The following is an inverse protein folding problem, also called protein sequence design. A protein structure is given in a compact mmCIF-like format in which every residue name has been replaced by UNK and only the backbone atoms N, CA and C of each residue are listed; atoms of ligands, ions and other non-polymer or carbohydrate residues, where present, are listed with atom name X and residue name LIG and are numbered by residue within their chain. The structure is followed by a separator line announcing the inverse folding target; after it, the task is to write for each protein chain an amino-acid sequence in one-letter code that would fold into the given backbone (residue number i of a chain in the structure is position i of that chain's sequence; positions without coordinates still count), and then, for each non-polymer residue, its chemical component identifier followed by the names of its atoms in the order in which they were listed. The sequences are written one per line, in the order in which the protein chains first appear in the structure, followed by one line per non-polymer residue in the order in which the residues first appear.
data_IF_740170790062
#
_entry.id   IF_740170790062
#
_cell.length_a   1.000
_cell.length_b   1.000
_cell.length_c   1.000
_cell.angle_alpha   90.00
_cell.angle_beta   90.00
_cell.angle_gamma   90.00
#
_symmetry.space_group_name_H-M   'P 1'
#
loop_
_entity.id
_entity.type
_entity.pdbx_description
1 polymer ?
#
# COMPACT_ATOMS: atom_id res chain seq x y z
N UNK A 1 5.27 -12.32 -35.72
CA UNK A 1 3.96 -12.06 -35.96
C UNK A 1 4.48 -12.10 -33.91
N UNK A 2 3.63 -10.71 -33.39
CA UNK A 2 3.33 -10.77 -32.55
C UNK A 2 2.75 -11.03 -31.09
N UNK A 3 1.14 -11.68 -31.70
CA UNK A 3 0.59 -12.60 -31.07
C UNK A 3 1.28 -13.11 -29.65
N UNK A 4 2.55 -14.12 -29.71
CA UNK A 4 2.65 -14.76 -28.72
C UNK A 4 3.91 -14.22 -28.12
N UNK A 5 4.26 -13.02 -28.45
CA UNK A 5 5.54 -12.34 -27.18
C UNK A 5 5.35 -12.28 -25.96
N UNK A 6 4.04 -11.65 -25.32
CA UNK A 6 3.20 -12.29 -24.14
C UNK A 6 3.86 -13.44 -23.85
N UNK A 7 3.82 -13.98 -24.40
CA UNK A 7 3.48 -15.62 -23.74
C UNK A 7 4.89 -16.07 -23.47
N UNK A 8 5.74 -15.56 -24.72
CA UNK A 8 7.65 -16.19 -24.54
C UNK A 8 7.83 -15.05 -23.61
N UNK A 9 7.42 -13.81 -22.98
CA UNK A 9 8.03 -13.51 -21.68
C UNK A 9 7.58 -13.79 -20.67
N UNK A 10 6.45 -14.16 -20.38
CA UNK A 10 5.58 -14.74 -19.48
C UNK A 10 6.51 -16.42 -19.11
N UNK A 11 6.87 -16.82 -19.92
CA UNK A 11 7.96 -18.18 -20.59
C UNK A 11 9.43 -17.95 -19.98
N UNK A 12 9.72 -16.89 -20.73
CA UNK A 12 11.05 -16.56 -20.38
C UNK A 12 11.66 -16.11 -18.45
N UNK A 13 10.22 -15.61 -18.30
CA UNK A 13 10.16 -15.02 -16.51
C UNK A 13 10.23 -16.29 -15.63
N UNK A 14 9.56 -17.43 -15.98
CA UNK A 14 9.41 -18.83 -15.48
C UNK A 14 10.48 -19.71 -14.95
N UNK A 15 11.21 -19.46 -16.45
CA UNK A 15 12.29 -19.92 -16.77
C UNK A 15 13.75 -19.91 -15.75
N UNK A 16 13.46 -18.17 -15.39
CA UNK A 16 14.76 -17.38 -14.68
C UNK A 16 15.34 -17.04 -15.95
N UNK A 17 15.20 -16.87 -17.04
CA UNK A 17 16.20 -16.13 -18.09
C UNK A 17 16.31 -15.10 -18.27
N UNK A 18 16.64 -14.43 -17.37
CA UNK A 18 16.48 -12.45 -16.56
C UNK A 18 16.82 -11.57 -18.31
N UNK A 19 17.89 -12.20 -18.87
CA UNK A 19 18.57 -11.46 -19.85
C UNK A 19 17.57 -11.39 -20.76
N UNK A 20 17.55 -12.84 -21.34
CA UNK A 20 15.99 -13.12 -22.88
C UNK A 20 14.60 -12.74 -22.22
N UNK A 21 14.07 -12.47 -21.49
CA UNK A 21 13.30 -11.69 -20.86
C UNK A 21 13.22 -10.21 -21.13
N UNK A 22 14.26 -9.59 -20.80
CA UNK A 22 14.66 -8.06 -20.97
C UNK A 22 14.82 -7.62 -22.19
N UNK A 23 15.20 -8.66 -22.91
CA UNK A 23 15.38 -8.50 -24.42
C UNK A 23 13.73 -8.35 -25.17
N UNK A 24 13.13 -9.21 -24.98
CA UNK A 24 11.45 -9.99 -25.21
C UNK A 24 11.13 -8.38 -24.59
N UNK A 25 10.83 -7.93 -23.78
CA UNK A 25 10.12 -6.66 -22.92
C UNK A 25 10.71 -5.62 -24.10
N UNK A 26 11.90 -5.32 -23.83
CA UNK A 26 12.47 -4.16 -24.98
C UNK A 26 12.08 -3.94 -26.00
N UNK A 27 12.25 -5.42 -27.12
CA UNK A 27 11.28 -5.56 -28.62
C UNK A 27 9.86 -5.41 -28.37
N UNK A 28 9.25 -5.56 -27.22
CA UNK A 28 7.81 -5.30 -27.60
C UNK A 28 7.00 -4.63 -27.24
N UNK A 29 8.03 -3.49 -26.64
CA UNK A 29 7.83 -1.90 -25.93
C UNK A 29 7.80 -1.01 -27.42
N UNK A 30 9.52 -1.57 -28.44
CA UNK A 30 9.70 -0.86 -29.47
C UNK A 30 8.29 -1.33 -30.27
N UNK A 31 7.80 -2.40 -30.56
CA UNK A 31 6.59 -2.70 -31.35
C UNK A 31 5.61 -1.95 -31.02
N UNK A 32 5.08 -1.56 -29.82
CA UNK A 32 4.24 -1.11 -29.23
C UNK A 32 3.89 0.24 -29.38
N UNK A 33 5.65 0.77 -29.58
CA UNK A 33 5.48 2.63 -29.85
C UNK A 33 4.81 2.84 -31.46
N UNK A 34 4.75 1.75 -32.04
CA UNK A 34 4.36 2.34 -33.61
C UNK A 34 3.31 1.31 -33.75
N UNK A 35 2.36 0.79 -32.98
CA UNK A 35 1.20 0.35 -32.92
C UNK A 35 0.04 1.62 -33.09
N UNK A 36 -0.40 1.24 -33.92
CA UNK A 36 -2.35 1.56 -33.22
C UNK A 36 -3.09 1.62 -31.78
N UNK A 37 -3.76 2.78 -31.94
CA UNK A 37 -5.11 2.96 -31.20
C UNK A 37 -5.47 1.30 -30.79
N UNK A 38 -6.24 1.06 -31.56
CA UNK A 38 -6.72 -0.68 -31.41
C UNK A 38 -5.56 -1.32 -31.11
N UNK A 39 -4.25 -1.61 -31.19
CA UNK A 39 -3.44 -2.70 -30.59
C UNK A 39 -3.27 -1.63 -29.48
N UNK A 40 -3.07 -0.48 -29.06
CA UNK A 40 -2.51 -0.34 -28.04
C UNK A 40 -3.61 -0.36 -26.70
N UNK A 41 -4.48 -0.10 -27.03
CA UNK A 41 -5.48 0.28 -25.97
C UNK A 41 -6.47 -1.57 -25.82
N UNK A 42 -5.61 -2.51 -25.78
CA UNK A 42 -5.92 -3.82 -25.43
C UNK A 42 -5.77 -4.35 -23.60
N UNK A 43 -6.19 -4.90 -23.18
CA UNK A 43 -6.44 -5.24 -21.87
C UNK A 43 -4.93 -6.00 -21.12
N UNK A 44 -4.90 -7.17 -22.27
CA UNK A 44 -3.07 -7.65 -22.06
C UNK A 44 -2.00 -6.29 -22.09
N UNK A 45 -2.16 -5.73 -23.07
CA UNK A 45 -1.01 -4.69 -23.25
C UNK A 45 -0.84 -3.61 -22.45
N UNK A 46 -2.05 -3.37 -21.46
CA UNK A 46 -1.94 -2.60 -20.36
C UNK A 46 -1.89 -3.20 -19.41
N UNK A 47 -2.20 -4.38 -19.13
CA UNK A 47 -1.85 -5.32 -17.95
C UNK A 47 0.06 -5.95 -18.64
N UNK A 48 0.65 -6.03 -19.58
CA UNK A 48 1.88 -5.73 -19.94
C UNK A 48 2.40 -4.66 -19.85
N UNK A 49 2.26 -3.55 -19.62
CA UNK A 49 2.61 -2.55 -19.71
C UNK A 49 2.74 -2.28 -17.75
N UNK A 50 2.03 -2.15 -17.47
CA UNK A 50 1.76 -2.17 -15.63
C UNK A 50 2.65 -3.41 -14.90
N UNK A 51 3.26 -3.78 -16.08
CA UNK A 51 4.39 -5.01 -15.20
C UNK A 51 6.04 -4.39 -15.48
N UNK A 52 5.79 -3.33 -16.36
CA UNK A 52 7.63 -3.24 -17.21
C UNK A 52 7.78 -1.65 -16.74
N UNK A 53 9.33 -1.80 -16.70
CA UNK A 53 9.70 -0.18 -16.48
C UNK A 53 9.11 0.87 -17.42
N UNK A 54 8.37 1.43 -16.95
CA UNK A 54 8.11 3.31 -17.95
C UNK A 54 8.60 3.80 -17.47
N UNK A 55 9.39 5.50 -18.32
CA UNK A 55 9.61 6.47 -17.66
C UNK A 55 9.06 7.53 -18.26
N UNK A 56 9.38 8.77 -17.42
CA UNK A 56 8.94 9.68 -18.10
C UNK A 56 8.73 10.30 -19.85
N UNK A 57 9.96 9.75 -20.25
CA UNK A 57 10.66 10.09 -21.43
C UNK A 57 10.10 9.23 -22.69
N UNK A 58 9.84 8.18 -22.29
CA UNK A 58 9.15 6.76 -23.37
C UNK A 58 7.99 7.35 -24.06
N UNK A 59 8.08 7.17 -25.35
CA UNK A 59 6.78 7.47 -25.99
C UNK A 59 5.25 6.84 -25.36
N UNK A 60 6.15 5.38 -24.37
CA UNK A 60 4.72 4.82 -23.93
C UNK A 60 3.78 5.93 -22.83
N UNK A 61 4.80 6.40 -22.02
CA UNK A 61 3.99 7.15 -20.94
C UNK A 61 2.87 8.09 -21.49
N UNK A 62 3.03 8.29 -22.62
CA UNK A 62 1.76 9.03 -23.38
C UNK A 62 0.31 8.26 -22.92
N UNK A 63 0.19 7.15 -22.87
CA UNK A 63 -0.67 6.42 -23.12
C UNK A 63 -1.17 6.65 -21.36
N UNK A 64 -0.82 7.25 -20.32
CA UNK A 64 -1.20 7.13 -19.18
C UNK A 64 -1.35 8.94 -18.31
N UNK A 65 -0.05 9.94 -19.59
CA UNK A 65 -0.14 10.91 -19.10
C UNK A 65 -0.43 11.89 -20.30
N UNK A 66 -0.54 12.73 -19.86
CA UNK A 66 -1.80 13.83 -19.20
C UNK A 66 -3.62 13.41 -19.23
N UNK A 67 -3.67 12.25 -19.99
CA UNK A 67 -4.70 12.04 -20.09
C UNK A 67 -4.87 9.87 -20.50
N UNK A 68 -5.15 9.53 -19.60
CA UNK A 68 -5.10 7.91 -18.96
C UNK A 68 -6.29 7.24 -19.10
N UNK A 69 -7.50 8.15 -19.71
CA UNK A 69 -8.86 7.24 -19.01
C UNK A 69 -9.19 6.22 -20.57
N UNK A 70 -8.81 6.62 -21.46
CA UNK A 70 -8.27 4.81 -22.73
C UNK A 70 -7.69 3.89 -21.99
N UNK A 71 -6.65 4.04 -21.72
CA UNK A 71 -5.88 3.17 -20.73
C UNK A 71 -6.71 2.32 -19.45
N UNK A 72 -7.29 3.28 -18.52
CA UNK A 72 -8.12 2.52 -17.49
C UNK A 72 -9.42 1.98 -18.32
N UNK A 73 -10.02 2.48 -19.00
CA UNK A 73 -11.48 1.80 -19.96
C UNK A 73 -10.55 0.44 -20.30
N UNK A 74 -9.62 0.75 -21.14
CA UNK A 74 -9.05 -0.90 -21.66
C UNK A 74 -8.75 -1.99 -20.61
N UNK A 75 -7.91 -1.46 -19.55
CA UNK A 75 -8.11 -2.64 -18.61
C UNK A 75 -9.33 -3.00 -18.04
N UNK A 76 -9.93 -1.94 -17.85
CA UNK A 76 -11.37 -2.24 -17.11
C UNK A 76 -11.13 -1.54 -15.08
N UNK A 77 -10.15 -0.68 -14.95
CA UNK A 77 -9.68 -0.67 -14.05
C UNK A 77 -9.66 1.51 -13.17
N UNK A 78 -10.36 1.67 -13.19
CA UNK A 78 -10.33 3.20 -12.57
C UNK A 78 -8.89 4.06 -11.62
N UNK A 79 -8.21 4.45 -12.05
CA UNK A 79 -7.47 5.04 -11.82
C UNK A 79 -6.14 4.11 -11.93
N UNK A 80 -5.86 3.23 -12.71
CA UNK A 80 -4.74 2.75 -13.49
C UNK A 80 -3.63 3.45 -13.68
N UNK A 81 -4.29 4.22 -14.68
CA UNK A 81 -3.21 5.37 -15.29
C UNK A 81 -2.27 6.09 -14.42
N UNK A 82 -3.47 6.74 -13.54
CA UNK A 82 -3.02 7.71 -12.10
C UNK A 82 -1.65 6.86 -11.42
N UNK A 83 -1.76 5.63 -11.37
CA UNK A 83 -0.88 4.87 -10.55
C UNK A 83 0.47 4.47 -11.39
N UNK A 84 0.46 4.42 -12.86
CA UNK A 84 1.28 4.50 -13.69
C UNK A 84 2.09 5.57 -13.48
N UNK A 85 0.94 6.78 -13.20
CA UNK A 85 2.32 8.34 -13.18
C UNK A 85 2.76 8.47 -11.78
N UNK A 86 2.24 7.79 -10.68
CA UNK A 86 2.55 7.73 -9.31
C UNK A 86 4.07 7.13 -8.82
N UNK A 87 4.52 6.57 -10.48
CA UNK A 87 5.32 5.49 -10.33
C UNK A 87 6.51 5.67 -10.61
N UNK A 88 5.84 6.75 -12.15
CA UNK A 88 7.10 7.68 -12.53
C UNK A 88 7.78 8.91 -11.47
N UNK A 89 6.48 9.52 -10.89
CA UNK A 89 6.83 10.62 -9.65
C UNK A 89 7.85 9.77 -8.81
N UNK A 90 7.07 9.20 -8.33
CA UNK A 90 7.99 8.06 -7.19
C UNK A 90 9.54 7.95 -7.65
N UNK A 91 9.74 7.30 -8.54
CA UNK A 91 10.80 6.43 -8.94
C UNK A 91 12.42 8.02 -9.78
N UNK A 92 11.49 8.93 -10.50
CA UNK A 92 12.46 10.41 -10.98
C UNK A 92 12.38 11.14 -10.30
N UNK A 93 11.39 11.55 -9.20
CA UNK A 93 11.85 12.77 -8.40
C UNK A 93 11.72 12.34 -6.98
N UNK A 94 10.90 11.43 -6.77
CA UNK A 94 10.83 11.37 -4.72
C UNK A 94 11.95 10.68 -4.72
N UNK A 95 12.66 9.57 -4.96
CA UNK A 95 13.30 9.04 -4.58
C UNK A 95 14.89 9.13 -4.06
N UNK A 96 15.53 10.22 -5.82
CA UNK A 96 16.15 10.71 -6.21
C UNK A 96 16.07 11.79 -4.94
N UNK A 97 15.35 12.92 -4.83
CA UNK A 97 15.59 13.59 -4.13
C UNK A 97 15.42 13.61 -2.83
N UNK A 98 14.79 12.13 -2.12
CA UNK A 98 15.02 11.67 -0.61
C UNK A 98 16.41 10.78 -0.49
N UNK A 99 16.71 10.61 -1.52
CA UNK A 99 18.07 10.06 -1.23
C UNK A 99 17.95 8.20 -0.79
N UNK A 100 16.71 7.91 -1.05
CA UNK A 100 16.68 6.57 -0.08
C UNK A 100 17.28 5.30 -1.12
N UNK A 101 17.57 4.72 0.15
CA UNK A 101 18.70 3.25 -0.49
C UNK A 101 17.43 2.14 -0.62
N UNK A 102 17.39 1.33 -1.06
CA UNK A 102 16.40 0.06 -1.25
C UNK A 102 16.78 -0.44 -0.26
N UNK A 103 15.79 -1.41 0.25
CA UNK A 103 15.10 -1.61 1.58
C UNK A 103 16.23 -3.10 1.93
N UNK A 104 17.18 -2.41 3.33
CA UNK A 104 18.44 -3.47 3.51
C UNK A 104 17.95 -3.72 5.25
N UNK A 105 16.55 -3.58 6.03
CA UNK A 105 16.11 -2.94 7.19
C UNK A 105 15.41 -4.45 7.65
N UNK A 106 15.92 -5.48 8.77
CA UNK A 106 15.43 -6.72 8.88
C UNK A 106 14.52 -6.09 9.96
N UNK A 107 13.22 -6.26 9.94
CA UNK A 107 12.09 -5.99 10.26
C UNK A 107 11.77 -7.01 11.66
N UNK A 108 11.98 -7.17 12.80
CA UNK A 108 11.49 -8.48 13.79
C UNK A 108 10.13 -8.47 13.44
N UNK A 109 9.75 -9.84 13.40
CA UNK A 109 8.36 -9.96 13.60
C UNK A 109 7.48 -10.15 14.45
N UNK A 110 8.54 -9.66 15.82
CA UNK A 110 7.40 -8.80 17.03
C UNK A 110 6.77 -7.00 16.72
N UNK A 111 7.46 -6.60 15.52
CA UNK A 111 7.24 -5.51 14.78
C UNK A 111 8.18 -4.36 16.20
N UNK A 112 8.89 -4.66 16.20
CA UNK A 112 10.10 -3.33 16.81
C UNK A 112 11.21 -3.16 16.09
N UNK A 113 11.68 -2.16 16.12
CA UNK A 113 13.00 -0.99 15.31
C UNK A 113 13.83 -2.22 15.67
N UNK A 114 15.33 -1.61 14.93
CA UNK A 114 16.21 -1.94 15.23
C UNK A 114 17.03 -1.21 14.95
N UNK A 115 17.35 0.35 16.07
CA UNK A 115 18.66 1.04 15.70
C UNK A 115 17.73 2.56 15.92
N UNK A 116 18.92 3.29 16.35
CA UNK A 116 18.36 4.81 16.95
C UNK A 116 17.02 5.48 15.74
N UNK A 117 16.47 6.23 16.38
CA UNK A 117 15.37 6.39 15.49
C UNK A 117 15.80 8.19 15.19
N UNK A 118 15.69 8.11 13.49
CA UNK A 118 16.51 9.18 13.23
C UNK A 118 15.17 10.43 12.85
N UNK A 119 15.31 11.74 13.57
CA UNK A 119 14.07 12.38 13.43
C UNK A 119 14.63 13.67 12.51
N UNK A 120 15.69 13.55 11.58
CA UNK A 120 15.89 14.30 10.62
C UNK A 120 14.19 14.24 9.53
N UNK A 121 14.28 15.31 8.96
CA UNK A 121 13.25 16.04 8.31
C UNK A 121 13.49 16.47 6.72
N UNK A 122 12.55 15.84 5.68
CA UNK A 122 13.21 15.85 4.37
C UNK A 122 12.76 17.49 3.90
N UNK A 123 13.25 18.16 3.10
CA UNK A 123 12.35 19.69 2.48
C UNK A 123 11.33 19.26 1.79
N UNK A 124 10.16 18.68 2.16
CA UNK A 124 8.74 18.70 1.99
C UNK A 124 8.16 19.86 0.62
N UNK A 125 8.78 20.86 1.64
CA UNK A 125 8.32 22.17 0.04
C UNK A 125 8.93 22.06 -1.23
N UNK A 126 10.29 22.16 -0.96
CA UNK A 126 10.98 21.68 -2.41
C UNK A 126 11.11 20.30 -3.13
N UNK A 127 10.38 19.06 -2.36
CA UNK A 127 9.91 18.07 -2.80
C UNK A 127 9.03 18.86 -4.04
N UNK A 128 7.69 19.38 -3.07
CA UNK A 128 6.26 19.58 -3.97
C UNK A 128 6.78 20.07 -4.87
N UNK A 129 7.37 21.15 -4.58
CA UNK A 129 7.76 22.07 -6.20
C UNK A 129 8.60 21.70 -7.16
N UNK A 130 9.68 20.84 -6.72
CA UNK A 130 10.07 19.56 -7.91
C UNK A 130 9.28 18.91 -8.20
N UNK A 131 7.90 18.49 -7.92
CA UNK A 131 7.29 17.74 -8.61
C UNK A 131 6.07 18.61 -9.31
N UNK A 132 5.95 19.70 -8.75
CA UNK A 132 4.65 20.64 -9.61
C UNK A 132 5.28 21.47 -11.11
N UNK A 133 6.62 21.27 -10.64
CA UNK A 133 7.61 22.02 -11.83
C UNK A 133 7.17 21.00 -13.19
N UNK A 134 6.55 19.49 -13.08
CA UNK A 134 6.43 18.94 -13.87
C UNK A 134 4.72 18.33 -14.25
N UNK A 135 4.22 18.24 -12.71
CA UNK A 135 2.89 17.40 -13.00
C UNK A 135 1.68 18.28 -12.07
N UNK A 136 1.06 18.42 -12.59
CA UNK A 136 -0.43 18.83 -11.88
C UNK A 136 -0.39 18.45 -10.16
N UNK A 137 -1.03 19.41 -9.20
CA UNK A 137 -1.44 19.66 -7.94
C UNK A 137 -1.47 18.36 -7.28
N UNK A 138 -2.65 17.60 -8.10
CA UNK A 138 -2.80 16.41 -7.23
C UNK A 138 -1.39 14.89 -7.30
N UNK A 139 -1.12 15.27 -8.12
CA UNK A 139 0.24 14.25 -8.22
C UNK A 139 1.61 14.79 -7.52
N UNK A 140 1.48 15.89 -7.32
CA UNK A 140 2.42 16.86 -6.23
C UNK A 140 2.64 16.25 -4.58
N UNK A 141 0.71 16.85 -4.32
CA UNK A 141 0.26 16.04 -2.80
C UNK A 141 0.48 14.97 -2.53
N UNK A 142 0.16 13.99 -3.83
CA UNK A 142 -0.10 12.41 -3.68
C UNK A 142 2.06 11.84 -3.57
N UNK A 143 2.50 12.58 -4.06
CA UNK A 143 4.09 12.58 -4.32
C UNK A 143 4.56 12.83 -2.98
N UNK A 144 4.72 13.89 -2.70
CA UNK A 144 4.62 14.19 -1.23
C UNK A 144 4.39 13.74 0.33
N UNK A 145 3.22 13.10 -0.10
CA UNK A 145 2.78 11.54 0.90
C UNK A 145 3.18 10.66 1.13
N UNK A 146 3.63 10.13 -0.22
CA UNK A 146 4.03 8.82 -0.57
C UNK A 146 5.89 8.67 -0.35
N UNK A 147 6.22 10.14 -0.38
CA UNK A 147 7.26 10.54 0.15
C UNK A 147 7.86 10.28 1.53
N UNK A 148 7.00 11.12 2.62
CA UNK A 148 6.78 11.22 3.67
C UNK A 148 6.22 9.35 4.45
N UNK A 149 5.52 9.05 3.31
CA UNK A 149 5.81 7.49 3.73
C UNK A 149 6.90 6.51 3.71
N UNK A 150 7.60 6.73 2.86
CA UNK A 150 8.86 6.11 2.30
C UNK A 150 9.97 6.63 3.78
N UNK A 151 10.64 8.17 3.84
CA UNK A 151 11.05 8.44 4.18
C UNK A 151 10.72 8.23 6.08
N UNK A 152 9.79 8.35 6.65
CA UNK A 152 9.69 7.90 7.68
C UNK A 152 9.66 6.24 8.49
N UNK A 153 9.15 5.32 7.40
CA UNK A 153 9.64 3.83 6.96
C UNK A 153 11.12 3.60 7.25
N UNK A 154 11.54 4.59 6.23
CA UNK A 154 13.75 4.36 6.80
C UNK A 154 14.10 4.56 7.62
N UNK A 155 13.39 6.03 8.38
CA UNK A 155 13.98 6.42 9.64
C UNK A 155 13.65 5.89 11.03
N UNK A 156 12.95 4.65 10.75
CA UNK A 156 11.66 4.32 11.87
C UNK A 156 11.05 5.19 12.48
N UNK A 157 10.51 6.65 12.06
CA UNK A 157 10.12 7.22 12.62
C UNK A 157 7.96 6.83 12.72
N UNK A 158 8.13 5.66 13.70
CA UNK A 158 6.68 5.34 13.23
C UNK A 158 5.28 6.42 13.38
N UNK A 159 5.90 7.03 14.56
CA UNK A 159 4.31 7.89 14.73
C UNK A 159 3.85 8.63 13.80
N UNK A 160 5.09 9.62 12.61
CA UNK A 160 4.92 10.14 11.57
C UNK A 160 4.49 9.41 10.37
N UNK A 161 5.18 7.98 10.10
CA UNK A 161 4.88 7.10 8.85
C UNK A 161 3.14 7.00 9.31
N UNK A 162 2.82 6.54 10.41
CA UNK A 162 1.31 5.98 10.12
C UNK A 162 0.50 7.30 10.49
N UNK A 163 0.34 8.58 10.95
CA UNK A 163 0.40 10.09 10.57
C UNK A 163 -0.22 10.25 9.22
N UNK A 164 1.15 9.94 8.59
CA UNK A 164 1.09 9.82 6.99
C UNK A 164 0.21 8.79 6.40
N UNK A 165 0.61 7.42 6.29
CA UNK A 165 -0.38 6.24 6.12
C UNK A 165 -2.11 6.70 6.21
N UNK A 166 -2.35 7.21 7.55
CA UNK A 166 -3.88 7.47 7.48
C UNK A 166 -4.35 8.85 7.11
N UNK A 167 -3.51 9.13 6.59
CA UNK A 167 -3.63 10.79 5.77
C UNK A 167 -3.44 10.18 4.39
N UNK A 168 -2.96 9.11 3.69
CA UNK A 168 -3.09 8.93 2.46
C UNK A 168 -4.85 8.12 2.67
N UNK A 169 -5.01 7.44 3.85
CA UNK A 169 -6.89 6.36 3.32
C UNK A 169 -7.55 7.76 2.85
N UNK A 170 -7.39 8.71 4.43
CA UNK A 170 -8.34 9.99 4.46
C UNK A 170 -8.49 10.95 3.13
N UNK A 171 -7.37 10.53 2.61
CA UNK A 171 -7.54 11.98 1.07
C UNK A 171 -8.04 10.50 -0.20
N UNK A 172 -7.37 9.10 -0.26
CA UNK A 172 -7.53 8.78 -1.34
C UNK A 172 -8.02 7.32 -1.33
N UNK A 173 -8.81 7.00 0.29
CA UNK A 173 -10.00 5.94 0.28
C UNK A 173 -9.23 4.61 0.05
N UNK A 174 -10.77 3.86 -0.01
CA UNK A 174 -10.47 2.54 -0.41
C UNK A 174 -10.40 2.29 -1.90
N UNK A 175 -10.55 3.23 -2.86
CA UNK A 175 -10.77 3.02 -4.42
C UNK A 175 -9.45 3.75 -5.00
N UNK A 176 -8.24 4.21 -4.06
CA UNK A 176 -7.03 4.56 -4.75
C UNK A 176 -6.39 3.37 -5.32
N UNK A 177 -6.95 2.46 -6.23
CA UNK A 177 -5.92 2.06 -7.28
C UNK A 177 -4.81 0.87 -6.89
N UNK A 178 -5.02 0.31 -5.56
CA UNK A 178 -4.48 -0.84 -4.82
C UNK A 178 -5.29 -2.07 -5.64
N UNK A 179 -4.54 -3.10 -5.98
CA UNK A 179 -4.85 -4.64 -6.41
C UNK A 179 -5.35 -4.86 -5.84
N UNK A 180 -6.95 -5.45 -6.11
CA UNK A 180 -7.58 -6.30 -5.87
C UNK A 180 -7.80 -7.04 -4.47
N UNK A 181 -7.54 -7.96 -3.67
CA UNK A 181 -8.31 -8.76 -2.49
C UNK A 181 -7.07 -8.39 -1.49
N UNK A 182 -5.86 -7.51 -1.31
CA UNK A 182 -4.82 -7.76 -0.58
C UNK A 182 -4.72 -5.77 -0.24
N UNK A 183 -5.60 -4.77 -0.64
CA UNK A 183 -5.85 -3.70 -0.03
C UNK A 183 -6.31 -3.78 1.43
N UNK A 184 -7.72 -4.04 1.55
CA UNK A 184 -8.30 -4.36 2.71
C UNK A 184 -7.27 -5.33 4.03
N UNK A 185 -6.38 -6.16 3.94
CA UNK A 185 -5.77 -7.04 4.88
C UNK A 185 -4.49 -6.18 5.07
N UNK A 186 -3.82 -5.25 4.03
CA UNK A 186 -3.08 -3.87 4.80
C UNK A 186 -3.16 -3.01 5.37
N UNK A 187 -4.71 -2.62 5.39
CA UNK A 187 -5.40 -2.04 6.17
C UNK A 187 -4.88 -2.58 7.46
N UNK A 188 -5.36 -3.65 7.63
CA UNK A 188 -5.95 -4.43 8.86
C UNK A 188 -4.21 -4.69 9.33
N UNK A 189 -3.37 -4.91 8.78
CA UNK A 189 -1.55 -4.89 8.51
C UNK A 189 -1.45 -3.90 9.38
N UNK A 190 -1.18 -2.72 8.54
CA UNK A 190 -1.02 -1.70 9.41
C UNK A 190 -1.26 -0.94 10.80
N UNK A 191 -2.70 -1.34 10.62
CA UNK A 191 -3.50 -0.75 11.99
C UNK A 191 -2.91 -1.29 13.36
N UNK A 192 -2.56 -2.63 12.87
CA UNK A 192 -1.84 -3.74 14.14
C UNK A 192 -0.55 -3.12 14.23
N UNK A 193 -0.09 -2.99 12.95
CA UNK A 193 1.75 -2.37 13.67
C UNK A 193 1.64 -1.17 14.41
N UNK A 194 0.66 0.02 14.13
CA UNK A 194 0.12 1.35 14.60
C UNK A 194 0.03 1.00 16.15
N UNK A 195 -0.93 -0.08 16.52
CA UNK A 195 -1.69 -1.12 17.67
C UNK A 195 0.09 -0.82 18.71
N UNK A 196 1.04 -1.88 17.88
CA UNK A 196 2.02 -2.22 18.64
C UNK A 196 3.22 -0.65 19.09
N UNK A 197 3.30 -0.09 17.63
CA UNK A 197 4.28 0.91 17.90
C UNK A 197 3.52 2.26 18.54
N UNK A 198 2.46 2.77 18.49
CA UNK A 198 2.07 3.61 18.63
C UNK A 198 1.37 4.21 20.03
N UNK A 199 1.86 5.12 20.73
CA UNK A 199 0.90 5.14 21.80
C UNK A 199 -0.23 6.65 21.69
N UNK A 200 -0.17 7.62 21.05
CA UNK A 200 -0.60 8.55 20.37
C UNK A 200 -2.33 8.14 20.04
N UNK A 201 -3.05 8.91 21.15
CA UNK A 201 -4.39 8.54 21.28
C UNK A 201 -5.43 8.72 20.38
N UNK A 202 -4.87 10.02 19.68
CA UNK A 202 -5.53 10.54 18.62
C UNK A 202 -5.43 9.48 17.24
N UNK A 203 -4.03 9.19 17.02
CA UNK A 203 -3.72 8.43 15.98
C UNK A 203 -3.99 6.87 16.30
N UNK A 204 -4.26 6.06 17.40
CA UNK A 204 -5.07 5.16 17.38
C UNK A 204 -6.38 5.17 17.32
N UNK A 205 -7.54 6.25 17.37
CA UNK A 205 -8.64 6.85 17.49
C UNK A 205 -8.74 6.51 16.35
N UNK A 206 -8.15 7.26 15.20
CA UNK A 206 -7.89 7.61 13.62
C UNK A 206 -8.31 5.77 13.00
N UNK A 207 -7.00 5.38 13.56
CA UNK A 207 -7.03 3.58 13.13
C UNK A 207 -8.14 2.68 13.57
N UNK A 208 -8.47 3.42 14.73
CA UNK A 208 -9.84 2.32 14.91
C UNK A 208 -11.17 2.60 13.91
N UNK A 209 -11.71 4.05 13.91
CA UNK A 209 -12.23 4.33 12.81
C UNK A 209 -12.21 3.71 11.57
N UNK A 210 -11.13 3.89 11.05
CA UNK A 210 -10.81 2.51 10.04
C UNK A 210 -10.76 1.55 9.67
N UNK A 211 -10.72 0.81 11.29
CA UNK A 211 -10.78 -0.64 11.20
C UNK A 211 -12.49 -1.04 11.53
N UNK A 212 -13.09 0.39 11.96
CA UNK A 212 -15.11 -0.04 12.05
C UNK A 212 -15.30 -0.10 10.77
N UNK A 213 -14.62 0.57 9.85
CA UNK A 213 -15.39 0.70 8.10
C UNK A 213 -14.95 -0.53 7.49
N UNK A 214 -14.05 -0.93 8.39
CA UNK A 214 -13.31 -2.65 7.69
C UNK A 214 -14.25 -4.00 7.76
N UNK A 215 -14.40 -3.96 9.21
CA UNK A 215 -15.16 -4.76 10.11
C UNK A 215 -16.48 -4.55 9.89
N UNK A 216 -16.84 -3.64 9.51
CA UNK A 216 -18.61 -3.54 8.51
C UNK A 216 -18.61 -3.98 7.48
N UNK A 217 -17.31 -3.68 6.49
CA UNK A 217 -17.78 -4.39 5.47
C UNK A 217 -17.46 -5.97 5.38
N UNK A 218 -16.13 -6.31 6.68
CA UNK A 218 -16.40 -7.93 6.38
C UNK A 218 -16.63 -7.99 7.47
N UNK A 219 -17.42 -8.31 7.91
CA UNK A 219 -17.99 -9.00 9.84
C UNK A 219 -17.86 -9.92 10.47
N UNK A 220 -17.02 -10.93 9.28
CA UNK A 220 -16.84 -12.54 9.68
C UNK A 220 -15.44 -12.79 9.95
N UNK A 221 -14.62 -11.68 9.88
CA UNK A 221 -13.13 -11.90 9.78
C UNK A 221 -12.71 -11.60 11.67
N UNK A 222 -12.83 -12.54 12.48
CA UNK A 222 -12.31 -12.72 13.50
C UNK A 222 -11.29 -11.87 13.94
N UNK A 223 -10.13 -11.74 13.09
CA UNK A 223 -8.51 -11.34 13.32
C UNK A 223 -8.57 -9.19 12.88
N UNK A 224 -9.68 -9.58 12.14
CA UNK A 224 -10.03 -7.99 11.82
C UNK A 224 -10.76 -7.35 13.01
N UNK A 225 -11.66 -7.85 13.81
CA UNK A 225 -11.99 -7.54 14.48
C UNK A 225 -11.61 -7.67 16.06
N UNK A 226 -10.65 -8.41 16.44
CA UNK A 226 -9.73 -8.67 17.49
C UNK A 226 -8.14 -6.57 17.39
N UNK A 227 -7.66 -6.90 16.06
CA UNK A 227 -6.97 -5.55 15.50
C UNK A 227 -8.05 -4.32 16.29
N UNK A 228 -9.75 -4.30 15.61
CA UNK A 228 -10.00 -3.53 16.06
C UNK A 228 -10.61 -3.30 17.73
N UNK A 229 -10.67 -3.94 18.01
CA UNK A 229 -11.12 -4.51 19.53
C UNK A 229 -9.21 -3.64 20.66
N UNK A 230 -8.78 -3.82 20.00
CA UNK A 230 -7.10 -4.01 20.60
C UNK A 230 -6.53 -2.33 20.24
N UNK A 231 -7.05 -1.76 19.39
CA UNK A 231 -6.94 -0.34 19.15
C UNK A 231 -7.99 0.68 20.09
N UNK A 232 -9.14 0.18 20.44
CA UNK A 232 -10.19 0.79 21.14
C UNK A 232 -9.39 0.54 22.81
N UNK A 233 -8.56 -0.08 22.91
CA UNK A 233 -8.40 -0.70 24.20
C UNK A 233 -7.32 -0.06 24.58
N UNK A 234 -6.23 0.40 23.76
CA UNK A 234 -5.16 1.10 23.76
C UNK A 234 -5.32 2.33 23.50
N UNK A 235 -6.46 2.90 23.09
CA UNK A 235 -6.94 4.33 22.75
C UNK A 235 -7.92 4.86 24.13
N UNK A 236 -8.42 3.95 24.75
CA UNK A 236 -9.00 4.04 26.16
C UNK A 236 -10.51 3.36 26.15
N UNK A 237 -10.92 3.04 25.03
CA UNK A 237 -12.58 2.56 25.10
C UNK A 237 -12.57 1.12 25.18
N UNK A 238 -12.08 0.77 26.67
CA UNK A 238 -12.04 -0.39 27.24
C UNK A 238 -13.23 -0.91 27.24
N UNK A 239 -14.50 -0.17 26.94
CA UNK A 239 -15.87 -0.94 27.45
C UNK A 239 -16.28 -1.59 26.15
N UNK A 240 -16.16 -1.03 24.94
CA UNK A 240 -16.68 -1.50 23.64
C UNK A 240 -15.00 -2.15 22.94
N UNK A 241 -14.14 -2.29 23.41
CA UNK A 241 -13.19 -3.39 23.62
C UNK A 241 -13.09 -4.54 23.45
N UNK A 242 -13.86 -5.03 24.82
CA UNK A 242 -13.99 -6.15 25.34
C UNK A 242 -15.28 -6.83 24.75
N UNK A 243 -16.18 -5.61 24.54
CA UNK A 243 -17.68 -6.32 23.69
C UNK A 243 -17.09 -6.77 21.76
N UNK A 244 -16.55 -6.11 21.60
CA UNK A 244 -15.46 -6.38 20.31
C UNK A 244 -14.39 -7.49 20.40
N UNK A 245 -14.04 -7.96 21.22
CA UNK A 245 -12.78 -9.21 21.53
C UNK A 245 -13.51 -9.94 21.64
N UNK A 246 -14.90 -10.18 22.46
CA UNK A 246 -15.83 -10.84 23.21
C UNK A 246 -16.83 -11.31 21.39
N UNK A 247 -16.54 -10.69 20.64
CA UNK A 247 -17.30 -10.81 19.45
C UNK A 247 -16.43 -11.79 18.11
N UNK A 248 -14.81 -11.21 18.23
CA UNK A 248 -13.75 -11.87 17.75
C UNK A 248 -14.11 -13.59 18.34
N UNK A 249 -13.21 -13.62 19.80
CA UNK A 249 -13.67 -14.85 20.46
C UNK A 249 -14.54 -16.01 20.19
N UNK A 250 -15.72 -15.38 19.65
CA UNK A 250 -16.86 -16.21 19.17
C UNK A 250 -16.96 -16.50 18.08
N UNK A 251 -16.70 -15.99 16.68
CA UNK A 251 -16.34 -16.29 16.11
C UNK A 251 -15.32 -17.40 15.54
N UNK A 252 -14.29 -16.99 16.07
CA UNK A 252 -12.96 -17.91 16.05
C UNK A 252 -13.40 -19.02 16.33
N UNK A 253 -14.20 -19.48 17.79
CA UNK A 253 -15.18 -20.51 18.25
C UNK A 253 -15.56 -21.24 17.08
N UNK A 254 -16.87 -20.89 16.57
CA UNK A 254 -17.38 -20.98 15.92
C UNK A 254 -17.11 -21.74 14.38
N UNK A 255 -15.82 -21.09 13.88
CA UNK A 255 -14.82 -21.58 12.92
C UNK A 255 -14.03 -22.25 12.61
N UNK A 256 -13.84 -22.92 13.91
CA UNK A 256 -12.75 -23.67 14.87
C UNK A 256 -11.48 -23.25 14.62
N UNK A 257 -11.31 -22.24 14.45
CA UNK A 257 -9.73 -21.09 14.58
C UNK A 257 -9.57 -21.40 15.76
N UNK A 258 -8.32 -22.35 16.45
CA UNK A 258 -7.84 -23.01 18.08
C UNK A 258 -6.71 -21.96 18.17
N UNK A 259 -6.28 -21.31 17.22
CA UNK A 259 -5.02 -20.74 17.65
C UNK A 259 -5.54 -18.91 17.72
N UNK A 260 -6.18 -18.82 16.90
CA UNK A 260 -6.87 -17.17 17.01
C UNK A 260 -7.56 -17.61 18.66
N UNK A 261 -8.59 -18.58 18.99
CA UNK A 261 -9.56 -18.93 20.16
C UNK A 261 -8.51 -18.91 21.44
N UNK A 262 -7.20 -19.30 21.17
CA UNK A 262 -6.59 -19.04 22.25
C UNK A 262 -5.92 -17.87 22.87
N UNK A 263 -5.18 -17.27 21.53
CA UNK A 263 -4.85 -15.67 21.60
C UNK A 263 -5.95 -14.78 22.14
N UNK A 264 -7.29 -14.47 21.73
CA UNK A 264 -8.25 -13.45 22.12
C UNK A 264 -8.85 -14.27 23.44
N UNK A 265 -8.74 -15.42 24.00
CA UNK A 265 -8.65 -15.30 25.15
C UNK A 265 -8.20 -14.95 26.25
N UNK A 266 -6.35 -14.97 25.83
CA UNK A 266 -5.81 -14.27 26.86
C UNK A 266 -5.89 -12.91 26.57
N UNK A 267 -6.14 -12.54 25.24
CA UNK A 267 -6.51 -10.86 24.84
C UNK A 267 -7.35 -10.55 26.07
N UNK A 268 -8.87 -11.07 25.76
CA UNK A 268 -9.71 -10.87 26.55
C UNK A 268 -9.39 -10.66 28.08
N UNK A 269 -8.79 -11.43 28.58
CA UNK A 269 -8.65 -11.90 29.94
C UNK A 269 -7.49 -10.64 30.21
N UNK A 270 -6.61 -9.84 29.33
CA UNK A 270 -5.74 -9.31 29.77
C UNK A 270 -6.88 -7.29 29.86
N UNK A 271 -7.30 -7.57 28.68
CA UNK A 271 -8.47 -6.44 29.03
C UNK A 271 -9.03 -6.55 30.41
N UNK A 272 -10.06 -7.57 30.57
CA UNK A 272 -10.78 -7.47 31.83
C UNK A 272 -9.98 -6.87 32.98
N UNK A 273 -8.69 -7.38 33.12
CA UNK A 273 -8.34 -7.44 34.06
C UNK A 273 -7.14 -5.64 34.10
N UNK A 274 -7.88 -5.15 32.91
CA UNK A 274 -6.99 -3.87 32.66
C UNK A 274 -5.28 -4.06 32.65
N UNK A 275 -4.90 -5.00 31.92
CA UNK A 275 -3.24 -5.37 31.74
C UNK A 275 -3.14 -5.16 30.03
N UNK A 276 -1.76 -4.38 29.61
CA UNK A 276 -1.69 -4.00 28.14
C UNK A 276 -1.73 -5.27 27.42
N UNK A 277 -2.23 -5.36 26.03
CA UNK A 277 -2.37 -6.33 25.08
C UNK A 277 -1.51 -6.00 24.01
N UNK A 278 -0.27 -5.25 24.46
CA UNK A 278 0.89 -5.09 23.25
C UNK A 278 1.95 -5.18 24.04
#
# INVERSE_FOLDING_TARGET
DYSRVLYMIRSARELGKVDFEKLLIEDYCKYLEGANEQQLYTKENMQFLNEVEIKSDDKLFALFYPNGKKADKAIGKKGFSERMVHRVVLREIVLPFLQLKPRQMPIRLDGKAVGPVDSSEANWSLLYKKIRAKYPDEYARRGVLNGKINWYEQNENFPAYYSAYIQKLEWYGFDSSGTGNTFYPNVNHNCWFLFLRVNDKALLNKAAKWMERLIAKFPEDPTWIDTYANLLYKSGDKRNAILWEEKALKLATEKGWQDENETFTEILMKMRNNLPTW
#
